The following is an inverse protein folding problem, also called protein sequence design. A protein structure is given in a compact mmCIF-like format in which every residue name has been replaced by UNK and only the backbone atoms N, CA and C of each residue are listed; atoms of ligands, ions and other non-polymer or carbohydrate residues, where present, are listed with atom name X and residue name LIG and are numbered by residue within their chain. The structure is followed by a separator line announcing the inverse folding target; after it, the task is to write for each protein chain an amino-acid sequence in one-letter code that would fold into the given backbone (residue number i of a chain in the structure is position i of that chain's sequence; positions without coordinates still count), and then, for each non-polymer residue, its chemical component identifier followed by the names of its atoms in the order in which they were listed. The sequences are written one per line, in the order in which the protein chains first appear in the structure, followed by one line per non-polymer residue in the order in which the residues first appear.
data_IF_744700791438
#
_entry.id   IF_744700791438
#
_cell.length_a   1.000
_cell.length_b   1.000
_cell.length_c   1.000
_cell.angle_alpha   90.00
_cell.angle_beta   90.00
_cell.angle_gamma   90.00
#
_symmetry.space_group_name_H-M   'P 1'
#
loop_
_entity.id
_entity.type
_entity.pdbx_description
1 polymer ?
#
# COMPACT_ATOMS: atom_id res chain seq x y z
N UNK A 1 -14.44 18.07 -9.99
CA UNK A 1 -13.20 16.94 -10.25
C UNK A 1 -13.30 16.01 -10.28
N UNK A 2 -12.41 15.98 -11.50
CA UNK A 2 -12.40 14.29 -12.20
C UNK A 2 -10.83 13.75 -11.32
N UNK A 3 -10.88 12.76 -10.69
CA UNK A 3 -9.61 11.96 -10.33
C UNK A 3 -9.45 10.83 -10.85
N UNK A 4 -8.08 10.13 -11.91
CA UNK A 4 -8.02 8.97 -12.45
C UNK A 4 -7.13 8.36 -11.37
N UNK A 5 -7.47 7.33 -10.44
CA UNK A 5 -6.92 6.50 -9.53
C UNK A 5 -6.19 5.58 -9.92
N UNK A 6 -5.09 5.00 -9.66
CA UNK A 6 -4.21 3.53 -9.99
C UNK A 6 -3.19 3.12 -9.03
N UNK A 7 -3.46 1.66 -9.24
CA UNK A 7 -2.98 0.74 -8.32
C UNK A 7 -1.86 -0.15 -9.31
N UNK A 8 -0.65 0.10 -8.86
CA UNK A 8 0.37 -0.88 -9.38
C UNK A 8 0.70 -2.21 -9.17
N UNK A 9 0.26 -2.38 -7.35
CA UNK A 9 1.26 -3.20 -6.99
C UNK A 9 0.28 -4.48 -7.41
N UNK A 10 0.46 -5.90 -6.66
CA UNK A 10 -0.44 -6.84 -6.38
C UNK A 10 -1.60 -6.62 -6.20
N UNK A 11 -2.66 -7.49 -6.88
CA UNK A 11 -4.25 -6.29 -7.19
C UNK A 11 -4.78 -5.24 -7.54
N UNK A 12 -3.39 -5.01 -8.76
CA UNK A 12 -3.55 -3.68 -9.95
C UNK A 12 -5.26 -3.55 -10.06
N UNK A 13 -5.13 -2.21 -9.85
CA UNK A 13 -6.88 -1.47 -10.51
C UNK A 13 -6.72 0.27 -10.65
N UNK A 14 -8.10 0.39 -11.05
CA UNK A 14 -8.25 1.71 -11.86
C UNK A 14 -9.45 2.56 -11.48
N UNK A 15 -9.45 3.00 -10.82
CA UNK A 15 -10.53 3.70 -10.48
C UNK A 15 -10.83 4.97 -10.59
N UNK A 16 -12.07 5.63 -11.12
CA UNK A 16 -12.34 7.10 -12.11
C UNK A 16 -13.11 7.86 -10.95
N UNK A 17 -12.95 8.89 -10.39
CA UNK A 17 -13.27 9.36 -8.85
C UNK A 17 -14.38 10.77 -9.56
N UNK A 18 -15.77 11.44 -9.51
CA UNK A 18 -15.64 12.68 -10.20
C UNK A 18 -16.55 13.02 -8.57
N UNK A 19 -16.32 14.53 -8.16
CA UNK A 19 -16.46 15.22 -7.22
C UNK A 19 -16.96 14.27 -5.80
N UNK A 20 -16.26 13.22 -5.75
CA UNK A 20 -16.19 12.33 -4.13
C UNK A 20 -16.55 11.38 -4.97
N UNK A 21 -17.71 11.03 -6.10
CA UNK A 21 -18.47 9.98 -5.90
C UNK A 21 -17.64 8.87 -6.94
N UNK A 22 -17.57 7.56 -6.76
CA UNK A 22 -16.71 6.68 -7.32
C UNK A 22 -17.54 6.26 -8.55
N UNK A 23 -17.58 6.78 -9.74
CA UNK A 23 -18.04 6.39 -10.89
C UNK A 23 -17.52 5.02 -11.80
N UNK A 24 -16.15 4.38 -11.39
CA UNK A 24 -15.90 3.13 -11.98
C UNK A 24 -14.58 2.75 -11.12
N UNK A 25 -15.19 1.56 -10.88
CA UNK A 25 -13.21 0.26 -10.45
C UNK A 25 -13.29 -0.74 -11.29
N UNK A 26 -12.22 -1.08 -11.93
CA UNK A 26 -12.05 -2.14 -12.26
C UNK A 26 -10.42 -2.86 -12.00
N UNK A 27 -10.76 -4.26 -11.32
CA UNK A 27 -9.61 -4.81 -11.10
C UNK A 27 -8.97 -5.84 -12.29
N UNK A 28 -7.64 -5.61 -12.37
CA UNK A 28 -7.27 -6.54 -13.35
C UNK A 28 -7.35 -7.67 -13.21
N UNK A 29 -7.34 -8.40 -12.09
CA UNK A 29 -7.20 -9.66 -11.59
C UNK A 29 -9.19 -10.50 -13.11
N UNK A 30 -9.87 -8.85 -13.08
CA UNK A 30 -11.08 -9.53 -13.18
C UNK A 30 -10.91 -9.85 -14.87
N UNK A 31 -10.68 -8.67 -15.34
CA UNK A 31 -10.33 -8.76 -16.77
C UNK A 31 -9.16 -9.41 -17.18
N UNK A 32 -7.86 -9.75 -16.65
CA UNK A 32 -6.69 -10.71 -17.12
C UNK A 32 -6.94 -12.40 -16.66
N UNK A 33 -8.22 -12.65 -15.78
CA UNK A 33 -8.34 -14.16 -15.55
C UNK A 33 -7.23 -14.66 -14.45
N UNK A 34 -6.23 -13.64 -13.87
CA UNK A 34 -5.03 -13.86 -13.63
C UNK A 34 -5.31 -13.45 -12.04
N UNK A 35 -5.26 -14.09 -10.75
CA UNK A 35 -5.34 -13.81 -9.81
C UNK A 35 -4.21 -13.08 -8.81
N UNK A 36 -5.01 -11.41 -8.15
CA UNK A 36 -3.76 -10.85 -7.56
C UNK A 36 -3.02 -9.92 -8.57
N UNK A 37 -3.63 -10.23 -9.96
CA UNK A 37 -2.61 -9.68 -11.19
C UNK A 37 -1.98 -8.41 -10.94
N UNK A 38 -0.61 -8.47 -10.78
CA UNK A 38 0.48 -7.19 -10.77
C UNK A 38 -0.06 -5.72 -11.68
N UNK A 39 -0.03 -5.19 -11.22
CA UNK A 39 0.06 -3.65 -12.20
C UNK A 39 -1.53 -3.79 -13.18
N UNK A 40 -1.39 -2.61 -14.08
CA UNK A 40 -2.47 -2.08 -14.92
C UNK A 40 -2.00 -2.35 -15.89
N UNK A 41 -3.42 -2.48 -16.99
CA UNK A 41 -2.71 -2.09 -18.97
C UNK A 41 -3.68 -1.13 -19.40
N UNK A 42 -3.04 -0.99 -20.21
CA UNK A 42 -4.32 0.38 -21.06
C UNK A 42 -5.90 -0.72 -21.00
N UNK A 43 -5.85 -1.86 -20.71
CA UNK A 43 -7.43 -2.36 -20.74
C UNK A 43 -8.27 -2.13 -19.80
N UNK A 44 -7.66 -2.06 -18.75
CA UNK A 44 -7.90 -1.18 -17.14
C UNK A 44 -8.47 -0.18 -16.99
N UNK A 45 -7.46 0.53 -17.95
CA UNK A 45 -7.37 1.79 -18.16
C UNK A 45 -8.43 2.52 -19.10
N UNK A 46 -9.01 1.85 -20.20
CA UNK A 46 -10.30 1.98 -21.14
C UNK A 46 -11.12 1.88 -20.53
N UNK A 47 -11.75 0.11 -19.58
CA UNK A 47 -12.45 0.41 -19.40
C UNK A 47 -13.24 0.98 -17.97
N UNK A 48 -12.41 1.66 -17.86
CA UNK A 48 -12.29 2.55 -16.31
C UNK A 48 -13.15 4.01 -16.60
N UNK A 49 -12.57 4.05 -17.65
CA UNK A 49 -13.05 5.67 -18.46
C UNK A 49 -13.85 5.72 -19.41
N UNK A 50 -14.55 4.21 -19.96
CA UNK A 50 -15.19 4.08 -20.58
C UNK A 50 -16.72 4.10 -19.47
N UNK A 51 -16.29 2.95 -18.92
CA UNK A 51 -17.61 2.94 -17.73
C UNK A 51 -18.17 4.54 -17.43
N UNK A 52 -17.15 4.84 -16.85
CA UNK A 52 -17.49 6.63 -16.00
C UNK A 52 -18.14 7.24 -17.21
N UNK A 53 -17.69 7.28 -18.42
CA UNK A 53 -18.12 7.59 -19.49
C UNK A 53 -17.25 9.15 -19.72
N UNK A 54 -15.97 8.69 -19.32
CA UNK A 54 -14.86 10.11 -19.10
C UNK A 54 -13.71 10.10 -20.37
N UNK A 55 -13.70 11.01 -20.42
CA UNK A 55 -12.41 11.23 -21.70
C UNK A 55 -11.06 11.49 -20.83
N UNK A 56 -10.08 11.02 -21.77
CA UNK A 56 -8.74 11.73 -20.95
C UNK A 56 -8.60 12.98 -20.51
N UNK A 57 -9.10 14.04 -21.78
CA UNK A 57 -9.12 15.64 -21.48
C UNK A 57 -9.70 15.74 -20.44
N UNK A 58 -11.03 15.19 -19.93
CA UNK A 58 -11.85 15.95 -19.05
C UNK A 58 -11.01 15.31 -17.19
N UNK A 59 -9.52 14.79 -17.44
CA UNK A 59 -9.36 14.60 -16.06
C UNK A 59 -8.25 15.42 -15.16
N UNK A 60 -8.61 15.96 -14.46
CA UNK A 60 -7.85 16.81 -13.37
C UNK A 60 -6.83 16.64 -12.75
N UNK A 61 -7.01 14.99 -12.48
CA UNK A 61 -5.70 14.76 -11.77
C UNK A 61 -5.23 13.49 -11.64
N UNK A 62 -4.76 12.70 -11.70
CA UNK A 62 -4.35 11.59 -11.43
C UNK A 62 -3.91 11.17 -10.32
N UNK A 63 -4.04 9.99 -9.72
CA UNK A 63 -3.25 9.40 -8.05
C UNK A 63 -2.41 8.09 -8.88
N UNK A 64 -1.52 7.59 -8.26
CA UNK A 64 -0.04 6.92 -8.00
C UNK A 64 -0.16 6.30 -6.86
N UNK A 65 -1.26 4.98 -6.20
CA UNK A 65 -0.70 4.67 -4.84
C UNK A 65 1.04 3.82 -4.77
N UNK A 66 1.30 4.17 -3.81
CA UNK A 66 2.61 3.66 -3.66
C UNK A 66 2.47 1.86 -3.28
N UNK A 67 3.27 1.14 -3.81
CA UNK A 67 3.39 -0.32 -3.90
C UNK A 67 4.00 -0.93 -2.46
N UNK A 68 4.32 0.23 -2.04
CA UNK A 68 5.31 -0.40 -0.79
C UNK A 68 6.56 -0.90 -0.99
N UNK A 69 6.67 -1.98 -2.11
CA UNK A 69 8.03 -2.80 -2.55
C UNK A 69 8.52 -2.86 -4.22
N UNK A 70 6.98 -2.89 -4.86
CA UNK A 70 7.20 -2.76 -6.58
C UNK A 70 7.13 -2.17 -7.41
N UNK A 71 8.44 -2.11 -8.56
CA UNK A 71 8.32 -1.06 -9.21
C UNK A 71 6.63 -0.81 -10.08
N UNK A 72 6.30 0.24 -10.70
CA UNK A 72 5.46 0.41 -11.54
C UNK A 72 5.69 -0.13 -12.92
N UNK A 73 5.16 -1.02 -13.46
CA UNK A 73 4.96 -1.30 -14.84
C UNK A 73 4.34 -0.46 -15.91
N UNK A 74 5.13 0.26 -15.97
CA UNK A 74 4.43 1.42 -17.13
C UNK A 74 4.31 0.60 -18.81
N UNK A 75 5.23 0.33 -19.08
CA UNK A 75 5.18 -0.47 -20.10
C UNK A 75 4.09 -0.94 -21.08
N UNK A 76 3.29 -1.61 -19.88
CA UNK A 76 1.37 -2.21 -20.36
C UNK A 76 0.41 -1.46 -20.57
N UNK A 77 0.87 0.24 -20.52
CA UNK A 77 -0.37 0.74 -20.62
C UNK A 77 0.82 1.42 -22.14
N UNK A 78 -0.27 1.80 -22.90
CA UNK A 78 0.02 2.50 -23.76
C UNK A 78 0.28 4.17 -23.75
N UNK A 79 1.12 4.87 -24.71
CA UNK A 79 1.59 6.44 -24.26
C UNK A 79 1.41 6.74 -23.10
N UNK A 80 1.83 6.20 -21.83
CA UNK A 80 1.67 6.61 -20.63
C UNK A 80 3.42 6.73 -20.25
N UNK A 81 3.41 7.52 -19.11
CA UNK A 81 4.80 7.71 -18.57
C UNK A 81 4.75 8.63 -16.79
N UNK A 82 5.35 8.52 -16.30
CA UNK A 82 5.28 9.20 -14.66
C UNK A 82 6.83 9.95 -14.74
N UNK A 83 6.70 11.46 -14.58
CA UNK A 83 7.93 11.84 -14.43
C UNK A 83 7.73 12.59 -12.44
N UNK A 84 8.55 12.42 -12.13
CA UNK A 84 8.70 13.43 -10.12
C UNK A 84 9.02 14.44 -10.36
N UNK A 85 9.02 14.85 -10.94
CA UNK A 85 8.58 16.51 -11.75
C UNK A 85 7.40 17.21 -11.39
N UNK A 86 7.18 18.35 -10.38
CA UNK A 86 6.01 18.70 -10.16
C UNK A 86 5.26 19.67 -11.48
N UNK A 87 3.88 19.04 -11.97
CA UNK A 87 3.15 19.35 -12.67
C UNK A 87 2.62 20.97 -12.43
N UNK A 88 3.14 21.78 -13.65
CA UNK A 88 2.40 23.04 -13.38
C UNK A 88 1.11 23.82 -12.66
N UNK A 89 0.63 22.63 -12.99
CA UNK A 89 -1.07 22.77 -12.56
C UNK A 89 -1.44 22.42 -11.00
N UNK A 90 -0.19 21.99 -10.74
CA UNK A 90 -0.23 21.35 -9.17
C UNK A 90 -0.64 22.85 -7.87
N UNK A 91 -1.65 22.52 -7.59
CA UNK A 91 -2.26 23.56 -6.58
C UNK A 91 -2.16 23.30 -4.98
N UNK A 92 -1.59 21.84 -4.37
CA UNK A 92 -1.94 21.34 -3.44
C UNK A 92 -0.19 20.77 -3.02
N UNK A 93 0.17 21.92 -2.08
CA UNK A 93 1.49 21.44 -1.56
C UNK A 93 2.29 20.31 -1.02
N UNK A 94 3.01 19.36 -1.23
CA UNK A 94 3.67 18.49 -0.07
C UNK A 94 5.01 18.82 0.81
N UNK A 95 5.04 18.66 1.84
CA UNK A 95 5.89 18.67 2.94
C UNK A 95 7.10 18.37 2.35
N UNK A 96 7.02 17.04 1.46
CA UNK A 96 8.29 16.25 1.01
C UNK A 96 9.20 16.78 0.01
N UNK A 97 8.46 17.93 -0.85
CA UNK A 97 9.24 18.91 -1.68
C UNK A 97 10.20 19.53 -0.82
N UNK A 98 9.78 20.11 -0.03
CA UNK A 98 10.62 20.91 1.33
C UNK A 98 11.85 19.93 1.88
N UNK A 99 11.32 18.72 2.27
CA UNK A 99 11.98 17.79 3.18
C UNK A 99 13.03 17.05 2.31
N UNK A 100 12.97 17.14 0.76
CA UNK A 100 13.92 16.67 0.16
C UNK A 100 15.07 17.63 -0.19
N UNK A 101 14.15 18.65 -0.80
CA UNK A 101 15.10 19.81 -1.13
C UNK A 101 16.24 20.05 -0.15
N UNK A 102 16.06 20.26 1.16
CA UNK A 102 16.45 20.76 2.71
C UNK A 102 17.19 19.65 2.71
N UNK A 103 17.30 18.08 2.70
CA UNK A 103 18.07 17.25 3.38
C UNK A 103 18.82 16.49 1.73
N UNK A 104 19.02 17.48 0.71
CA UNK A 104 19.37 17.14 -0.95
C UNK A 104 19.38 15.46 -1.04
N UNK A 105 18.11 14.96 -0.81
CA UNK A 105 18.10 13.87 -1.17
C UNK A 105 17.39 14.06 -2.95
N UNK A 106 18.08 13.54 -4.02
CA UNK A 106 17.31 12.57 -4.81
C UNK A 106 17.04 11.46 -4.96
N UNK A 107 15.60 12.15 -5.33
CA UNK A 107 14.41 10.89 -5.71
C UNK A 107 14.51 10.06 -6.73
N UNK A 108 15.54 9.94 -7.60
CA UNK A 108 15.72 8.35 -8.39
C UNK A 108 16.35 7.50 -7.28
N UNK A 109 17.03 8.30 -6.38
CA UNK A 109 17.83 7.76 -5.19
C UNK A 109 17.15 6.61 -4.27
N UNK A 110 15.66 7.03 -4.89
CA UNK A 110 14.88 6.73 -3.26
C UNK A 110 13.64 5.67 -4.32
N UNK A 111 13.72 5.11 -5.49
CA UNK A 111 13.58 4.36 -6.22
C UNK A 111 13.85 3.31 -6.60
N UNK A 112 12.86 2.07 -5.98
CA UNK A 112 13.38 0.43 -6.16
C UNK A 112 12.72 0.05 -6.54
N UNK A 113 13.41 -1.05 -7.32
CA UNK A 113 13.05 -2.47 -8.10
C UNK A 113 12.50 -3.84 -7.85
N UNK A 114 11.88 -4.31 -7.28
CA UNK A 114 11.83 -5.60 -6.25
C UNK A 114 11.09 -6.66 -7.25
N UNK A 115 10.76 -6.81 -8.42
CA UNK A 115 10.32 -7.44 -9.55
C UNK A 115 11.63 -7.94 -9.76
N UNK A 116 11.87 -7.09 -10.81
CA UNK A 116 13.59 -6.95 -11.72
C UNK A 116 14.42 -8.37 -10.60
N UNK A 117 14.55 -7.62 -9.51
CA UNK A 117 15.63 -8.38 -8.46
C UNK A 117 15.13 -9.87 -8.77
N UNK A 118 13.61 -9.78 -7.97
CA UNK A 118 12.89 -11.41 -8.35
C UNK A 118 13.07 -12.46 -8.93
N UNK A 119 12.99 -11.71 -10.28
CA UNK A 119 12.63 -12.66 -11.43
C UNK A 119 14.20 -12.94 -11.97
N UNK A 120 15.34 -12.31 -12.18
CA UNK A 120 16.20 -12.16 -12.02
C UNK A 120 17.51 -12.99 -11.66
N UNK A 121 16.43 -12.99 -10.15
CA UNK A 121 17.64 -13.85 -9.25
C UNK A 121 17.89 -15.53 -9.17
N UNK A 122 18.61 -16.05 -9.95
CA UNK A 122 18.27 -18.18 -9.53
C UNK A 122 18.22 -18.08 -7.74
N UNK A 123 19.23 -17.04 -6.75
CA UNK A 123 18.79 -18.06 -5.59
C UNK A 123 17.06 -17.51 -5.27
N UNK A 124 16.46 -16.71 -6.10
CA UNK A 124 15.15 -16.68 -5.47
C UNK A 124 13.90 -17.78 -6.24
N UNK A 125 14.79 -18.16 -7.37
CA UNK A 125 13.69 -19.32 -8.03
C UNK A 125 12.68 -20.30 -7.45
N UNK A 126 13.15 -20.53 -6.20
CA UNK A 126 12.88 -21.39 -5.52
C UNK A 126 12.28 -21.39 -4.57
N UNK A 127 11.89 -20.15 -3.94
CA UNK A 127 11.00 -19.57 -3.29
C UNK A 127 9.81 -19.28 -3.43
N UNK A 128 8.70 -19.83 -2.36
CA UNK A 128 7.16 -19.24 -2.05
C UNK A 128 7.14 -17.86 -3.14
N UNK A 129 7.65 -17.18 -2.33
CA UNK A 129 7.60 -15.64 -3.24
C UNK A 129 7.70 -15.49 -4.44
N UNK A 130 9.16 -16.09 -4.97
CA UNK A 130 8.94 -16.49 -6.35
C UNK A 130 7.80 -16.76 -7.03
N UNK A 131 7.62 -17.74 -6.14
CA UNK A 131 6.25 -18.68 -6.79
C UNK A 131 5.06 -17.93 -7.10
N UNK A 132 4.65 -17.44 -5.92
CA UNK A 132 3.53 -16.68 -6.42
C UNK A 132 3.64 -15.19 -7.01
N UNK A 133 4.65 -14.80 -6.61
CA UNK A 133 4.48 -13.78 -7.54
C UNK A 133 4.95 -14.06 -9.04
N UNK A 134 5.38 -14.99 -9.63
CA UNK A 134 5.46 -15.62 -10.95
C UNK A 134 3.97 -15.95 -11.29
N UNK A 135 3.25 -16.30 -10.78
CA UNK A 135 1.76 -16.40 -10.73
C UNK A 135 0.54 -15.37 -11.11
N UNK A 136 1.41 -14.39 -10.31
CA UNK A 136 0.61 -12.77 -10.47
C UNK A 136 1.04 -11.94 -10.92
N UNK A 137 2.07 -12.07 -11.87
CA UNK A 137 2.55 -11.58 -13.01
C UNK A 137 2.83 -12.57 -14.43
N UNK A 138 1.52 -12.41 -15.12
CA UNK A 138 2.31 -12.07 -16.90
C UNK A 138 3.19 -12.26 -17.37
N UNK A 139 3.78 -10.94 -17.16
CA UNK A 139 5.05 -10.15 -17.83
C UNK A 139 5.66 -10.63 -17.33
N UNK A 140 5.86 -11.36 -16.06
CA UNK A 140 7.59 -11.68 -15.86
C UNK A 140 8.52 -12.12 -16.67
N UNK A 141 8.34 -12.93 -17.76
CA UNK A 141 9.45 -12.65 -18.89
C UNK A 141 10.50 -11.72 -19.42
N UNK A 142 9.31 -10.14 -19.53
CA UNK A 142 9.27 -9.17 -19.88
C UNK A 142 10.67 -8.52 -19.09
N UNK A 143 9.67 -8.42 -17.47
CA UNK A 143 10.19 -7.81 -16.79
C UNK A 143 11.45 -8.29 -16.17
N UNK A 144 11.88 -9.92 -16.35
CA UNK A 144 13.20 -10.40 -16.21
C UNK A 144 14.13 -10.31 -17.38
N UNK A 145 13.80 -10.09 -18.49
CA UNK A 145 14.96 -9.74 -19.55
C UNK A 145 14.84 -7.79 -20.07
N UNK A 146 14.09 -7.22 -18.66
CA UNK A 146 13.95 -5.24 -18.81
C UNK A 146 13.49 -5.41 -20.30
N UNK A 147 12.88 -6.01 -20.86
CA UNK A 147 11.84 -5.40 -22.53
C UNK A 147 10.69 -4.93 -21.87
N UNK A 148 10.38 -4.36 -20.84
CA UNK A 148 9.08 -3.91 -20.26
C UNK A 148 9.57 -2.34 -19.14
N UNK A 149 9.15 -1.18 -20.28
CA UNK A 149 9.62 0.01 -19.37
C UNK A 149 8.67 -0.12 -17.67
N UNK A 150 9.58 0.55 -16.73
CA UNK A 150 9.22 0.57 -15.45
C UNK A 150 9.62 1.63 -14.75
N UNK A 151 9.09 2.47 -13.92
CA UNK A 151 9.41 3.71 -13.19
C UNK A 151 9.36 2.91 -11.64
N UNK A 152 10.41 3.17 -10.37
CA UNK A 152 10.21 2.37 -9.27
C UNK A 152 9.83 3.28 -8.74
N UNK A 153 9.07 2.71 -6.96
CA UNK A 153 7.78 3.14 -6.85
C UNK A 153 8.66 4.30 -5.60
N UNK A 154 7.97 4.74 -5.04
CA UNK A 154 8.09 5.88 -3.70
C UNK A 154 7.71 5.12 -2.39
N UNK A 155 8.21 4.95 -1.60
CA UNK A 155 7.41 4.21 -0.21
C UNK A 155 8.74 5.47 0.93
N UNK A 156 8.95 6.52 0.74
CA UNK A 156 9.63 7.03 1.69
C UNK A 156 8.77 8.48 1.64
N UNK A 157 7.91 8.67 2.65
CA UNK A 157 6.62 9.47 3.06
C UNK A 157 7.38 10.38 4.75
N UNK A 158 6.32 11.04 5.16
CA UNK A 158 7.00 11.66 6.33
C UNK A 158 6.91 10.57 7.31
N UNK A 159 7.92 10.67 8.05
CA UNK A 159 7.91 9.89 9.32
C UNK A 159 8.49 11.00 10.34
N UNK A 160 7.55 10.53 11.62
CA UNK A 160 7.49 11.46 12.63
C UNK A 160 8.44 10.92 13.87
N UNK A 161 9.55 11.57 14.12
CA UNK A 161 10.33 11.12 15.80
C UNK A 161 10.08 10.08 16.41
N UNK A 162 8.45 10.48 16.82
CA UNK A 162 7.90 9.38 17.94
C UNK A 162 7.72 8.04 17.37
N UNK A 163 7.68 7.80 15.91
CA UNK A 163 7.80 6.51 15.51
C UNK A 163 8.71 6.04 14.89
N UNK A 164 9.98 6.18 15.13
CA UNK A 164 11.26 5.96 15.28
C UNK A 164 11.85 5.05 16.00
N UNK A 165 11.15 5.27 17.73
CA UNK A 165 11.14 4.38 19.06
C UNK A 165 10.46 3.29 18.99
N UNK A 166 10.38 2.73 17.76
CA UNK A 166 8.75 1.59 17.78
C UNK A 166 8.34 1.54 19.06
N UNK A 167 6.57 1.50 18.97
CA UNK A 167 5.98 1.50 20.07
C UNK A 167 4.75 0.90 19.95
N UNK A 168 4.80 0.21 21.71
CA UNK A 168 3.53 -0.94 21.94
C UNK A 168 1.82 -0.25 21.65
N UNK A 169 1.00 -1.19 21.34
CA UNK A 169 -0.30 -0.73 21.69
C UNK A 169 -0.64 -0.14 22.80
N UNK A 170 0.08 -0.87 24.28
CA UNK A 170 0.04 0.42 25.32
C UNK A 170 0.25 1.46 24.85
N UNK A 171 1.35 1.81 24.78
CA UNK A 171 2.32 2.95 24.80
C UNK A 171 1.09 3.71 23.42
N UNK A 172 0.60 3.89 22.59
CA UNK A 172 -0.16 3.96 21.45
C UNK A 172 -1.69 4.41 22.63
N UNK A 173 -2.25 3.89 22.70
CA UNK A 173 -3.02 3.92 23.92
C UNK A 173 -2.94 5.52 24.70
N UNK A 174 -1.82 5.35 25.12
CA UNK A 174 -1.33 7.10 26.07
C UNK A 174 -1.36 8.08 24.96
N UNK A 175 -1.66 7.98 23.89
CA UNK A 175 -1.33 9.07 22.88
C UNK A 175 -2.44 10.43 22.72
N UNK A 176 -1.85 11.49 23.08
CA UNK A 176 -2.94 12.68 23.07
C UNK A 176 -3.01 13.25 22.22
N UNK A 177 -4.25 12.82 21.33
CA UNK A 177 -4.63 12.97 19.65
C UNK A 177 -4.45 14.54 19.42
N UNK A 178 -5.18 15.55 19.98
CA UNK A 178 -5.36 16.86 19.79
C UNK A 178 -3.57 17.58 19.27
N UNK A 179 -2.61 16.83 19.79
CA UNK A 179 -1.43 17.40 19.06
C UNK A 179 -1.25 17.29 17.86
N UNK A 180 -1.94 16.29 17.29
CA UNK A 180 -1.82 15.87 16.14
C UNK A 180 -2.51 16.24 14.89
N UNK A 181 -3.87 17.21 15.73
CA UNK A 181 -4.83 17.98 15.06
C UNK A 181 -3.95 19.04 13.95
N UNK A 182 -3.34 19.89 14.83
CA UNK A 182 -2.59 21.29 14.38
C UNK A 182 -1.37 21.10 13.51
N UNK A 183 -0.95 19.93 13.12
CA UNK A 183 0.12 19.19 12.24
C UNK A 183 0.14 19.43 10.95
N UNK A 184 0.66 20.67 10.03
CA UNK A 184 0.38 20.91 8.66
C UNK A 184 1.74 19.67 7.80
N UNK A 185 2.46 19.07 8.47
CA UNK A 185 3.25 18.43 8.12
C UNK A 185 3.05 16.65 7.75
N UNK A 186 1.90 16.63 8.73
CA UNK A 186 1.43 15.03 9.09
C UNK A 186 0.04 15.14 8.06
N UNK A 187 -0.73 16.44 8.09
CA UNK A 187 -1.50 16.32 7.32
C UNK A 187 -1.74 16.11 6.03
N UNK A 188 -0.55 16.52 5.68
CA UNK A 188 -0.14 16.90 4.02
C UNK A 188 1.11 16.02 3.75
N UNK A 189 1.42 15.13 4.60
CA UNK A 189 3.17 14.29 4.74
C UNK A 189 2.67 12.93 3.87
N UNK A 190 2.16 13.22 3.18
CA UNK A 190 1.93 11.47 2.58
C UNK A 190 1.42 11.35 0.78
N UNK A 191 1.26 12.39 0.41
CA UNK A 191 1.72 12.63 -0.92
C UNK A 191 2.98 13.57 -1.05
N UNK A 192 3.17 12.96 -2.95
CA UNK A 192 3.86 13.56 -3.59
C UNK A 192 3.86 13.70 -4.67
N UNK A 193 4.25 15.10 -5.26
CA UNK A 193 4.03 15.18 -6.69
C UNK A 193 4.03 15.12 -8.13
N UNK A 194 3.89 14.44 -8.42
CA UNK A 194 4.37 13.94 -10.08
C UNK A 194 3.58 14.61 -11.10
N UNK A 195 4.34 14.24 -12.19
CA UNK A 195 3.68 14.95 -14.12
C UNK A 195 3.00 13.33 -14.27
N UNK A 196 2.10 13.22 -15.27
CA UNK A 196 1.54 11.62 -15.55
C UNK A 196 1.82 12.05 -16.83
N UNK A 197 2.39 11.38 -18.03
CA UNK A 197 1.72 11.87 -19.53
C UNK A 197 0.80 10.44 -19.58
N UNK A 198 -0.44 11.43 -20.27
CA UNK A 198 -1.65 9.76 -21.00
C UNK A 198 -2.07 10.57 -21.86
N UNK A 199 -1.65 9.68 -23.26
CA UNK A 199 -2.58 9.86 -24.16
C UNK A 199 -2.17 11.18 -24.71
N UNK A 200 -0.89 11.95 -24.96
CA UNK A 200 0.03 13.23 -25.15
C UNK A 200 -0.24 13.90 -24.41
N UNK A 201 -1.49 14.03 -23.46
CA UNK A 201 -1.75 14.76 -22.14
C UNK A 201 -1.59 14.86 -20.84
N UNK A 202 -0.33 15.90 -20.92
CA UNK A 202 0.37 16.01 -19.61
C UNK A 202 -0.74 16.46 -18.42
N UNK A 203 -0.79 15.84 -17.40
CA UNK A 203 -1.45 16.02 -16.34
C UNK A 203 -1.06 15.92 -14.60
N UNK A 204 -1.51 17.15 -13.90
CA UNK A 204 -1.02 17.15 -12.80
C UNK A 204 -1.26 15.40 -12.01
N UNK A 205 -0.42 14.86 -11.05
CA UNK A 205 -0.56 13.95 -10.35
C UNK A 205 -0.33 13.73 -9.16
N UNK A 206 -0.67 13.16 -7.91
CA UNK A 206 0.01 12.41 -6.75
C UNK A 206 0.57 11.17 -6.56
N UNK A 207 1.65 10.71 -6.13
CA UNK A 207 1.79 9.61 -5.27
C UNK A 207 1.71 9.59 -3.94
N UNK A 208 0.54 8.47 -3.60
CA UNK A 208 -0.34 8.52 -2.42
C UNK A 208 0.46 7.12 -1.59
N UNK A 209 0.43 7.93 -0.43
CA UNK A 209 1.18 6.45 0.74
C UNK A 209 -0.16 5.42 0.47
N UNK A 210 0.46 4.21 0.54
CA UNK A 210 -0.18 3.13 0.65
C UNK A 210 -1.69 2.78 1.26
N UNK A 211 -1.37 3.02 2.87
CA UNK A 211 -2.08 3.05 3.97
C UNK A 211 -2.69 4.11 3.88
N UNK A 212 -2.38 5.30 3.74
CA UNK A 212 -3.45 6.69 3.35
C UNK A 212 -4.34 6.49 2.04
N UNK A 213 -4.24 5.56 1.19
CA UNK A 213 -5.35 4.71 0.65
C UNK A 213 -6.59 3.91 1.07
N UNK A 214 -5.61 3.60 1.29
CA UNK A 214 -6.43 2.22 2.29
C UNK A 214 -7.13 2.73 3.42
N UNK A 215 -6.92 4.10 4.05
CA UNK A 215 -7.69 4.88 5.06
C UNK A 215 -8.89 6.13 4.45
N UNK A 216 -8.71 5.82 3.36
CA UNK A 216 -9.31 7.17 2.43
C UNK A 216 -10.01 6.32 1.80
N UNK A 217 -9.96 4.90 1.51
CA UNK A 217 -11.27 4.67 0.66
C UNK A 217 -12.46 3.92 2.21
N UNK A 218 -12.00 3.86 2.90
CA UNK A 218 -13.06 3.55 4.05
C UNK A 218 -13.46 4.70 4.54
N UNK A 219 -13.04 5.67 5.74
CA UNK A 219 -12.89 6.60 6.13
C UNK A 219 -13.95 7.43 4.86
N UNK A 220 -13.41 7.83 3.90
CA UNK A 220 -14.80 8.77 3.19
C UNK A 220 -16.03 8.01 2.74
N UNK A 221 -16.11 6.47 2.60
CA UNK A 221 -17.60 5.91 2.04
C UNK A 221 -17.95 5.46 3.51
N UNK A 222 -17.73 6.18 4.33
CA UNK A 222 -18.22 5.23 6.14
C UNK A 222 -19.24 5.94 6.59
N UNK A 223 -19.18 7.35 6.08
CA UNK A 223 -20.49 8.59 6.42
C UNK A 223 -19.84 8.95 7.85
N UNK A 224 -19.10 8.85 8.39
CA UNK A 224 -18.63 9.34 9.71
C UNK A 224 -17.79 10.96 9.56
N UNK A 225 -18.18 11.59 10.17
CA UNK A 225 -17.43 12.49 10.35
C UNK A 225 -16.04 12.69 11.21
N UNK A 226 -16.41 11.87 11.92
CA UNK A 226 -15.11 11.72 12.80
C UNK A 226 -15.01 9.83 13.36
N UNK A 227 -14.05 9.98 13.47
CA UNK A 227 -13.31 8.08 13.74
C UNK A 227 -11.94 7.71 13.82
N UNK A 228 -12.07 6.42 14.40
CA UNK A 228 -10.76 6.52 14.79
C UNK A 228 -10.68 5.00 13.57
N UNK A 229 -9.32 4.99 12.80
CA UNK A 229 -8.85 4.22 11.37
C UNK A 229 -7.83 3.28 11.74
N UNK A 230 -8.12 2.12 11.70
CA UNK A 230 -7.19 1.09 11.23
C UNK A 230 -6.63 0.87 10.27
N UNK A 231 -5.59 1.10 9.50
CA UNK A 231 -5.21 -0.24 8.09
C UNK A 231 -4.31 -1.30 8.74
N UNK A 232 -4.34 -2.26 8.15
CA UNK A 232 -3.84 -3.51 8.50
C UNK A 232 -3.66 -4.39 7.33
N UNK A 233 -2.06 -4.89 6.98
CA UNK A 233 -1.95 -5.22 6.16
C UNK A 233 -0.96 -6.64 6.41
N UNK A 234 -0.49 -7.46 5.32
CA UNK A 234 0.25 -8.60 5.49
C UNK A 234 1.26 -8.53 6.45
N UNK A 235 2.59 -7.36 5.95
CA UNK A 235 3.81 -7.35 6.53
C UNK A 235 3.54 -7.19 8.08
N UNK A 236 4.61 -8.09 8.65
CA UNK A 236 4.25 -7.81 10.51
C UNK A 236 5.56 -8.22 11.38
N UNK A 237 6.86 -6.91 11.05
CA UNK A 237 8.03 -6.85 11.61
C UNK A 237 8.61 -5.40 11.44
N UNK A 238 9.39 -4.97 12.69
CA UNK A 238 10.21 -3.65 12.30
C UNK A 238 9.29 -2.21 12.43
N UNK A 239 10.22 -1.30 12.08
CA UNK A 239 9.81 0.18 11.87
C UNK A 239 9.06 0.74 11.05
N UNK A 240 8.70 -0.06 10.19
CA UNK A 240 8.11 0.38 8.97
C UNK A 240 6.63 0.20 9.06
N UNK A 241 5.66 1.26 8.47
CA UNK A 241 4.62 1.34 8.99
C UNK A 241 3.73 0.33 7.21
N UNK A 242 4.75 -0.94 6.87
CA UNK A 242 4.09 -1.74 5.83
C UNK A 242 3.22 -2.52 6.61
N UNK A 243 2.94 -2.92 8.23
CA UNK A 243 1.99 -3.16 8.63
C UNK A 243 0.91 -3.03 8.62
N UNK A 244 0.67 -1.38 8.77
CA UNK A 244 -0.47 -0.61 8.74
C UNK A 244 -0.38 0.71 9.45
N UNK A 245 -1.52 1.42 10.09
CA UNK A 245 -1.24 2.57 10.71
C UNK A 245 -2.77 2.66 11.40
N UNK A 246 -2.43 3.44 12.35
CA UNK A 246 -3.22 4.01 12.83
C UNK A 246 -3.75 5.27 13.10
N UNK A 247 -5.04 5.95 12.47
CA UNK A 247 -5.10 7.22 12.22
C UNK A 247 -6.38 7.82 12.89
N UNK A 248 -6.75 9.26 12.51
CA UNK A 248 -7.83 9.90 12.75
C UNK A 248 -8.39 10.35 12.04
N UNK A 249 -9.85 10.01 11.49
CA UNK A 249 -10.55 11.29 10.72
C UNK A 249 -11.42 11.78 11.08
N UNK A 250 -11.23 13.35 10.62
CA UNK A 250 -11.83 13.90 11.54
C UNK A 250 -12.37 15.11 10.36
N UNK A 251 -13.56 15.77 10.00
CA UNK A 251 -14.50 16.96 9.17
C UNK A 251 -13.23 16.29 8.11
N UNK A 252 -13.41 15.44 6.97
CA UNK A 252 -12.92 15.14 5.56
C UNK A 252 -11.63 14.66 5.91
N UNK A 253 -10.84 15.27 7.04
CA UNK A 253 -9.02 15.25 7.05
C UNK A 253 -8.64 13.55 7.86
N UNK A 254 -7.93 13.51 7.25
CA UNK A 254 -6.65 11.87 7.58
C UNK A 254 -5.88 12.60 8.50
N UNK A 255 -5.56 12.20 10.05
CA UNK A 255 -4.40 12.17 10.80
C UNK A 255 -3.48 10.88 10.98
N UNK A 256 -2.68 10.75 10.59
CA UNK A 256 -2.29 9.37 10.53
C UNK A 256 -1.20 9.71 11.99
N UNK A 257 -1.80 8.89 13.04
CA UNK A 257 -1.27 8.72 14.36
C UNK A 257 0.24 7.77 14.38
N UNK A 258 -0.25 6.82 14.17
CA UNK A 258 0.95 5.69 14.43
C UNK A 258 1.01 4.93 13.12
N UNK A 259 2.47 4.01 12.73
CA UNK A 259 2.41 2.47 12.75
C UNK A 259 1.71 2.12 13.36
N UNK A 260 1.31 0.56 13.41
CA UNK A 260 0.71 0.27 13.60
C UNK A 260 1.30 -1.35 14.56
N UNK A 261 2.30 -1.72 13.62
CA UNK A 261 3.54 -2.87 14.14
C UNK A 261 3.01 -4.14 14.26
N UNK A 262 1.42 -4.16 13.98
CA UNK A 262 0.68 -5.45 13.98
C UNK A 262 1.49 -6.70 13.15
N UNK A 263 1.18 -7.82 13.51
CA UNK A 263 2.03 -9.03 13.36
C UNK A 263 1.70 -9.92 12.31
N UNK A 264 -0.47 -9.96 13.04
CA UNK A 264 -1.43 -10.91 12.52
C UNK A 264 -1.48 -11.38 10.97
N UNK A 265 -1.79 -10.35 10.42
CA UNK A 265 -0.99 -10.75 8.76
C UNK A 265 -0.65 -11.37 8.42
N UNK A 266 0.92 -11.06 8.73
CA UNK A 266 1.70 -12.33 8.71
C UNK A 266 1.74 -13.49 9.32
N UNK A 267 1.48 -13.06 10.58
CA UNK A 267 1.07 -15.12 11.15
C UNK A 267 -0.15 -15.70 10.76
N UNK A 268 -1.10 -14.91 10.30
CA UNK A 268 -2.20 -16.02 9.69
C UNK A 268 -1.89 -16.08 8.58
N UNK A 269 -1.35 -15.61 7.69
CA UNK A 269 -0.62 -16.00 6.26
C UNK A 269 0.54 -17.23 6.49
N UNK A 270 0.98 -16.86 7.75
CA UNK A 270 2.15 -18.10 8.16
C UNK A 270 1.37 -19.55 8.83
N UNK A 271 0.18 -19.61 9.45
CA UNK A 271 -0.89 -20.55 9.71
C UNK A 271 -1.53 -21.24 8.69
N UNK A 272 -2.00 -20.37 7.72
CA UNK A 272 -2.72 -20.57 6.36
C UNK A 272 -1.29 -21.78 5.61
N UNK A 273 -0.27 -21.31 5.30
CA UNK A 273 1.09 -21.73 4.59
C UNK A 273 1.10 -23.46 5.59
N UNK A 274 1.20 -23.30 6.46
CA UNK A 274 1.42 -24.55 7.63
C UNK A 274 0.39 -25.39 7.28
N UNK A 275 -0.75 -25.37 7.38
CA UNK A 275 -2.29 -25.67 6.90
C UNK A 275 -2.30 -26.09 5.54
N UNK A 276 -1.02 -26.02 4.55
CA UNK A 276 -1.25 -26.43 2.84
C UNK A 276 -2.11 -25.76 2.37
N UNK A 277 -2.95 -24.87 2.89
CA UNK A 277 -3.89 -23.62 2.25
C UNK A 277 -3.78 -22.87 1.36
N UNK A 278 -1.87 -22.94 1.09
CA UNK A 278 -1.34 -21.82 -0.03
C UNK A 278 -1.07 -20.90 0.67
N UNK A 279 0.03 -19.83 -0.17
CA UNK A 279 0.28 -18.53 -0.14
C UNK A 279 -0.54 -17.22 -0.23
N UNK A 280 -2.12 -17.50 -0.53
CA UNK A 280 -2.92 -17.08 -0.78
C UNK A 280 -3.97 -17.44 -0.11
N UNK A 281 -4.16 -18.24 0.92
CA UNK A 281 -4.80 -19.36 1.60
C UNK A 281 -5.72 -18.07 3.16
N UNK A 282 -5.05 -17.42 3.27
CA UNK A 282 -5.87 -16.49 4.64
C UNK A 282 -7.40 -16.86 4.34
N UNK A 283 -8.48 -16.76 3.28
CA UNK A 283 -9.78 -16.55 3.01
C UNK A 283 -9.93 -17.76 3.63
N UNK A 284 -9.35 -19.23 2.92
CA UNK A 284 -9.65 -20.73 3.48
C UNK A 284 -9.45 -20.99 4.64
N UNK A 285 -8.41 -20.79 5.30
CA UNK A 285 -7.99 -20.37 6.62
C UNK A 285 -9.23 -19.80 7.58
N UNK A 286 -10.00 -18.85 7.05
CA UNK A 286 -10.81 -18.34 7.71
C UNK A 286 -12.19 -18.92 7.71
N UNK A 287 -12.40 -19.49 6.39
CA UNK A 287 -13.83 -19.89 6.30
C UNK A 287 -13.51 -21.72 7.18
N UNK A 288 -12.09 -21.89 7.73
CA UNK A 288 -11.98 -23.22 8.40
C UNK A 288 -12.37 -22.48 10.33
N UNK A 289 -11.94 -21.77 10.76
CA UNK A 289 -12.34 -21.18 12.09
C UNK A 289 -13.46 -21.48 12.62
N UNK A 290 -15.30 -21.63 11.99
CA UNK A 290 -15.77 -21.77 12.35
C UNK A 290 -15.99 -23.38 12.99
N UNK A 291 -15.23 -24.16 12.69
CA UNK A 291 -15.43 -25.65 12.72
C UNK A 291 -14.49 -25.91 14.06
N UNK A 292 -13.55 -25.03 14.14
CA UNK A 292 -12.61 -25.26 15.70
C UNK A 292 -12.98 -24.87 16.61
N UNK A 293 -12.74 -25.40 17.59
CA UNK A 293 -13.01 -24.59 18.90
C UNK A 293 -11.84 -23.59 19.33
N UNK A 294 -12.35 -22.29 19.91
CA UNK A 294 -10.85 -21.82 20.58
C UNK A 294 -10.37 -22.07 21.95
N UNK A 295 -9.62 -22.54 21.41
CA UNK A 295 -8.65 -23.39 23.28
C UNK A 295 -7.48 -22.74 23.16
N UNK A 296 -7.13 -22.05 21.73
CA UNK A 296 -5.50 -20.95 22.20
C UNK A 296 -5.66 -19.83 22.30
N UNK A 297 -6.22 -18.66 23.59
CA UNK A 297 -6.12 -17.60 23.31
C UNK A 297 -5.52 -17.20 24.70
N UNK A 298 -4.24 -16.23 24.75
CA UNK A 298 -3.71 -15.51 25.61
C UNK A 298 -3.51 -14.11 25.44
N UNK A 299 -3.53 -13.59 26.72
CA UNK A 299 -3.80 -11.70 26.53
C UNK A 299 -2.52 -11.36 26.24
N UNK A 300 -1.31 -11.94 26.49
CA UNK A 300 -0.02 -11.72 26.54
C UNK A 300 0.34 -11.72 24.81
N UNK A 301 -0.47 -12.32 24.46
CA UNK A 301 -0.50 -12.29 22.57
C UNK A 301 -1.31 -10.58 21.76
N UNK A 302 -2.18 -10.27 22.54
CA UNK A 302 -3.08 -9.27 22.38
C UNK A 302 -1.83 -7.95 22.33
N UNK A 303 -0.87 -7.98 21.26
CA UNK A 303 -0.23 -6.81 20.81
C UNK A 303 0.54 -6.94 19.75
N UNK A 304 1.53 -5.57 19.59
CA UNK A 304 1.97 -5.49 18.30
C UNK A 304 3.89 -5.82 18.50
N UNK A 305 4.13 -5.92 17.38
CA UNK A 305 5.80 -6.41 17.42
C UNK A 305 6.97 -5.81 18.40
N UNK A 306 6.40 -4.80 18.73
CA UNK A 306 7.22 -3.99 19.79
C UNK A 306 6.79 -4.77 21.36
N UNK A 307 5.57 -4.69 21.49
CA UNK A 307 5.50 -5.08 22.62
C UNK A 307 5.22 -6.48 23.15
N UNK A 308 5.40 -7.21 22.12
CA UNK A 308 5.50 -8.81 21.88
C UNK A 308 7.03 -9.14 21.98
N UNK A 309 7.96 -8.18 21.38
CA UNK A 309 8.78 -8.14 21.49
C UNK A 309 9.25 -7.74 22.55
N UNK A 310 9.16 -6.74 23.40
CA UNK A 310 9.69 -6.71 25.00
C UNK A 310 9.02 -7.26 26.18
N UNK A 311 7.86 -8.21 25.90
CA UNK A 311 7.46 -8.96 26.63
C UNK A 311 8.44 -10.25 26.25
N UNK A 312 8.69 -10.78 25.36
CA UNK A 312 8.70 -12.24 25.23
C UNK A 312 10.45 -11.99 25.04
N UNK A 313 11.14 -11.13 25.07
CA UNK A 313 12.88 -10.78 24.73
C UNK A 313 13.28 -11.14 23.19
N UNK A 314 12.48 -10.41 22.69
CA UNK A 314 12.28 -10.45 20.80
C UNK A 314 12.32 -12.05 20.63
N UNK A 315 11.94 -12.57 21.35
CA UNK A 315 11.20 -14.05 20.29
C UNK A 315 10.99 -14.28 19.23
N UNK A 316 11.15 -14.87 18.68
CA UNK A 316 10.27 -14.95 16.79
C UNK A 316 8.77 -15.15 17.02
N UNK A 317 7.76 -14.65 16.60
CA UNK A 317 6.48 -14.59 17.10
C UNK A 317 5.83 -15.72 16.32
N UNK A 318 6.36 -16.12 15.34
CA UNK A 318 5.90 -17.34 15.00
C UNK A 318 6.36 -18.32 15.56
N UNK A 319 7.80 -18.51 16.44
CA UNK A 319 7.94 -19.76 17.05
C UNK A 319 7.57 -19.55 17.94
N UNK A 320 6.81 -18.53 19.21
CA UNK A 320 6.24 -18.34 20.12
C UNK A 320 5.03 -18.75 19.95
N UNK A 321 4.01 -18.31 19.02
CA UNK A 321 3.11 -18.61 18.58
C UNK A 321 3.03 -20.62 18.46
N UNK A 322 4.11 -20.87 17.56
CA UNK A 322 4.09 -22.41 17.75
C UNK A 322 4.15 -23.20 19.09
N UNK A 323 4.94 -22.54 20.19
CA UNK A 323 5.24 -22.79 21.16
C UNK A 323 3.87 -23.11 21.88
N UNK A 324 3.28 -22.47 21.85
CA UNK A 324 1.95 -22.18 22.87
C UNK A 324 0.54 -22.25 22.60
N UNK A 325 0.76 -22.93 20.89
CA UNK A 325 -0.69 -22.89 19.83
C UNK A 325 -0.47 -24.51 19.41
N UNK A 326 0.43 -25.52 20.10
CA UNK A 326 0.77 -26.81 19.65
C UNK A 326 -0.11 -27.80 20.89
#
# INVERSE_FOLDING_TARGET
MIILGMHFGHDGAVSVIKDGEVLSYISRERTSRVKHAIGITTNELDLALAEAQIKVDDIDYCTVVSTQNMEILNGLINDFSISFDKHKDHTISSPLETLFKESNINISNLLSFQLKDLFQSEKLKNTLQYENFSKACPEKERVANNSLASTGYLDSYVMLERWKNGVSLKEMAMFNVSSFLENEKIKNGFHYPVSISLRGKSIAGYFINHHIAHAASCYYSSGFQDSAIITHDGFGNGFSYHSGLVLYGKDNNLYPLSPNHLSIGTLYKSVAIMLNLGGFGEGKLMGLAPYGKPHFFHQDFVENWFGVGRRFKRANQLSLWKEYCR
#
